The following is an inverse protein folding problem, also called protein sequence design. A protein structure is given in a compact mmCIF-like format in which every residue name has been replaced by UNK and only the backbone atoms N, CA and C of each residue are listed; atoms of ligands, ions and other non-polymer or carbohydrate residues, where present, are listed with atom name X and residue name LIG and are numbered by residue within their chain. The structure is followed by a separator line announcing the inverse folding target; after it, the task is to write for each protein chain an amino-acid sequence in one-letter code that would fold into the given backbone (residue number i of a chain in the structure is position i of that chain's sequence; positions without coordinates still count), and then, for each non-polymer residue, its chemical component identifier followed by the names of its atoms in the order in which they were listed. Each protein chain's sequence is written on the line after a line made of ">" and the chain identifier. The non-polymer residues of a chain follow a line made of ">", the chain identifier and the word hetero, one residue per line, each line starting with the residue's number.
data_IF_122091799401
#
_entry.id   IF_122091799401
#
_cell.length_a   1.000
_cell.length_b   1.000
_cell.length_c   1.000
_cell.angle_alpha   90.00
_cell.angle_beta   90.00
_cell.angle_gamma   90.00
#
_symmetry.space_group_name_H-M   'P 1'
#
loop_
_entity.id
_entity.type
_entity.pdbx_description
1 polymer ?
#
# COMPACT_ATOMS: atom_id res chain seq x y z
N UNK A 1 6.04 3.10 10.67
CA UNK A 1 5.12 2.41 11.87
C UNK A 1 5.40 3.55 12.85
N UNK A 2 4.55 3.28 13.86
CA UNK A 2 4.72 3.97 15.18
C UNK A 2 5.97 3.64 16.19
N UNK A 3 6.01 2.19 16.22
CA UNK A 3 7.37 1.28 16.62
C UNK A 3 8.62 2.10 15.60
N UNK A 4 8.54 2.53 14.65
CA UNK A 4 9.53 2.55 13.73
C UNK A 4 9.98 1.34 12.51
N UNK A 5 9.36 0.59 12.64
CA UNK A 5 9.15 -0.54 11.58
C UNK A 5 8.75 -0.17 10.40
N UNK A 6 9.35 -0.36 9.34
CA UNK A 6 8.99 -0.33 7.88
C UNK A 6 8.06 -1.03 7.33
N UNK A 7 6.97 -0.42 6.47
CA UNK A 7 6.06 -1.15 5.57
C UNK A 7 6.42 -1.12 4.45
N UNK A 8 6.67 -2.43 3.43
CA UNK A 8 7.29 -2.51 2.21
C UNK A 8 6.22 -3.50 1.41
N UNK A 9 5.28 -2.57 0.59
CA UNK A 9 4.52 -2.99 -0.51
C UNK A 9 4.30 -2.83 -2.22
N UNK A 10 4.11 -3.98 -2.65
CA UNK A 10 4.46 -4.08 -4.02
C UNK A 10 5.53 -4.20 -4.88
N UNK A 11 5.24 -3.58 -5.95
CA UNK A 11 7.02 -3.88 -6.51
C UNK A 11 6.65 -5.05 -7.32
N UNK A 12 8.14 -5.19 -8.05
CA UNK A 12 8.23 -6.58 -9.08
C UNK A 12 8.96 -7.33 -8.83
N UNK A 13 9.17 -8.31 -9.34
CA UNK A 13 10.30 -9.49 -9.30
C UNK A 13 11.50 -8.89 -10.22
N UNK A 14 11.17 -8.51 -10.92
CA UNK A 14 12.05 -8.20 -12.34
C UNK A 14 11.82 -6.55 -12.68
N UNK A 15 12.12 -5.78 -13.45
CA UNK A 15 11.88 -4.17 -13.83
C UNK A 15 11.20 -3.93 -15.61
N UNK A 16 10.60 -5.18 -15.34
CA UNK A 16 9.76 -5.55 -16.62
C UNK A 16 8.25 -4.77 -16.86
N UNK A 17 7.68 -5.63 -18.17
CA UNK A 17 6.30 -5.27 -18.03
C UNK A 17 5.67 -5.65 -17.20
N UNK A 18 5.15 -4.93 -16.20
CA UNK A 18 3.27 -5.47 -15.18
C UNK A 18 2.08 -5.96 -15.55
N UNK A 19 1.85 -6.38 -17.18
CA UNK A 19 0.96 -6.54 -17.60
C UNK A 19 1.52 -8.21 -17.62
N UNK A 20 2.34 -8.15 -17.20
CA UNK A 20 2.81 -9.87 -17.23
C UNK A 20 2.65 -10.08 -15.46
N UNK A 21 1.85 -10.90 -15.16
CA UNK A 21 1.53 -11.44 -13.83
C UNK A 21 2.26 -12.38 -12.79
N UNK A 22 3.52 -13.40 -14.00
CA UNK A 22 4.20 -13.97 -13.21
C UNK A 22 5.68 -12.87 -12.58
N UNK A 23 5.91 -11.56 -13.42
CA UNK A 23 6.61 -11.08 -12.74
C UNK A 23 6.36 -9.80 -11.73
N UNK A 24 4.82 -9.99 -10.94
CA UNK A 24 4.51 -8.98 -10.47
C UNK A 24 4.25 -9.61 -8.83
N UNK A 25 4.68 -8.89 -7.54
CA UNK A 25 4.81 -9.27 -6.16
C UNK A 25 3.99 -8.36 -5.37
N UNK A 26 2.78 -8.63 -5.56
CA UNK A 26 1.66 -8.00 -5.56
C UNK A 26 1.56 -8.84 -3.42
N UNK A 27 2.41 -8.25 -3.26
CA UNK A 27 2.40 -8.61 -1.35
C UNK A 27 3.22 -7.19 -0.64
N UNK A 28 3.40 -7.35 0.46
CA UNK A 28 4.15 -6.76 1.20
C UNK A 28 4.56 -7.20 2.89
N UNK A 29 5.63 -6.79 2.88
CA UNK A 29 6.60 -7.13 4.32
C UNK A 29 6.83 -6.38 5.22
N UNK A 30 7.15 -6.51 6.25
CA UNK A 30 7.56 -5.69 7.55
C UNK A 30 8.93 -5.80 7.64
N UNK A 31 9.98 -4.81 8.23
CA UNK A 31 11.26 -4.78 8.01
C UNK A 31 11.11 -4.39 9.59
N UNK A 32 12.35 -4.20 10.40
CA UNK A 32 12.62 -3.76 11.89
C UNK A 32 12.69 -2.54 11.55
N UNK A 33 13.21 -1.94 12.66
CA UNK A 33 13.81 -0.67 12.93
C UNK A 33 15.05 -0.36 12.12
N UNK A 34 15.78 -1.25 12.18
CA UNK A 34 17.21 -1.61 11.44
C UNK A 34 17.00 -1.71 9.88
N UNK A 35 15.68 -1.84 9.33
CA UNK A 35 15.81 -2.16 7.86
C UNK A 35 15.68 -3.54 8.09
N UNK A 36 16.09 -4.72 8.39
CA UNK A 36 16.14 -6.03 8.70
C UNK A 36 14.82 -6.98 8.12
N UNK A 37 14.51 -7.73 7.15
CA UNK A 37 13.81 -8.10 7.07
C UNK A 37 12.78 -9.63 7.18
N UNK A 38 11.96 -9.88 7.48
CA UNK A 38 11.64 -11.51 8.36
C UNK A 38 12.06 -11.97 7.37
N UNK A 39 12.09 -11.86 5.76
CA UNK A 39 12.22 -12.93 4.65
C UNK A 39 10.57 -13.10 4.20
N UNK A 40 9.50 -12.84 4.94
CA UNK A 40 8.04 -13.10 5.05
C UNK A 40 7.23 -12.59 3.98
N UNK A 41 7.07 -12.41 2.52
CA UNK A 41 6.07 -11.53 1.91
C UNK A 41 4.46 -12.59 1.71
N UNK A 42 3.78 -10.96 2.67
CA UNK A 42 2.49 -11.98 2.35
C UNK A 42 1.23 -11.15 1.14
N UNK A 43 0.39 -12.14 0.65
CA UNK A 43 -0.26 -11.20 -0.34
C UNK A 43 -1.28 -10.43 0.12
N UNK A 44 -1.26 -9.17 -0.42
CA UNK A 44 -2.37 -8.15 -0.46
C UNK A 44 -2.97 -8.03 -1.10
N UNK A 45 -4.72 -8.02 -0.95
CA UNK A 45 -5.53 -8.15 -1.82
C UNK A 45 -5.90 -6.96 -2.83
N UNK A 46 -5.69 -6.10 -2.02
CA UNK A 46 -5.66 -4.55 -2.84
C UNK A 46 -4.92 -4.60 -3.75
N UNK A 47 -3.82 -4.82 -3.80
CA UNK A 47 -2.69 -4.86 -4.73
C UNK A 47 -3.10 -6.03 -5.88
N UNK A 48 -3.04 -7.21 -5.51
CA UNK A 48 -3.65 -7.91 -6.76
C UNK A 48 -4.71 -7.96 -7.12
N UNK A 49 -5.64 -7.46 -6.74
CA UNK A 49 -7.13 -6.89 -7.56
C UNK A 49 -6.63 -5.46 -8.40
N UNK A 50 -6.07 -4.84 -7.74
CA UNK A 50 -5.78 -3.51 -8.98
C UNK A 50 -4.72 -3.48 -9.88
N UNK A 51 -4.15 -4.73 -10.53
CA UNK A 51 -3.19 -5.06 -11.41
C UNK A 51 -3.76 -4.43 -12.86
N UNK A 52 -3.42 -4.10 -13.98
CA UNK A 52 -1.24 -2.80 -13.85
C UNK A 52 -1.43 -2.35 -13.05
N UNK A 53 -2.17 -1.21 -12.10
CA UNK A 53 -2.31 -0.21 -11.53
C UNK A 53 -2.06 -0.46 -9.80
N UNK A 54 -1.25 -1.10 -9.98
CA UNK A 54 -0.71 -1.55 -8.05
C UNK A 54 0.28 -1.00 -7.60
N UNK A 55 1.61 -0.59 -8.50
CA UNK A 55 2.97 0.11 -7.95
C UNK A 55 3.01 1.21 -7.40
N UNK A 56 4.26 1.46 -6.26
CA UNK A 56 4.17 2.54 -6.45
C UNK A 56 2.38 2.76 -4.97
N UNK A 57 2.00 2.06 -4.51
CA UNK A 57 1.13 2.66 -3.64
C UNK A 57 0.92 3.86 -3.14
N UNK A 58 -0.14 4.49 -2.33
CA UNK A 58 0.46 5.35 -1.30
C UNK A 58 -0.40 5.04 -0.32
N UNK A 59 0.67 4.97 0.28
CA UNK A 59 0.57 4.55 1.89
C UNK A 59 0.75 5.66 2.48
N UNK A 60 0.17 5.85 3.40
CA UNK A 60 0.15 6.52 4.41
C UNK A 60 -0.24 5.99 6.42
N UNK A 61 0.64 6.57 7.22
CA UNK A 61 0.50 6.24 8.88
C UNK A 61 -0.58 6.70 9.07
N UNK A 62 -1.76 6.37 10.03
CA UNK A 62 -2.73 7.38 10.62
C UNK A 62 -2.29 7.43 12.02
N UNK A 63 -3.55 7.91 12.74
CA UNK A 63 -2.99 8.38 14.15
C UNK A 63 -3.19 7.30 14.92
N UNK A 64 -4.15 6.47 14.76
CA UNK A 64 -4.63 5.14 15.54
C UNK A 64 -3.56 3.92 14.89
N UNK A 65 -2.57 3.99 14.47
CA UNK A 65 -1.14 3.36 13.69
C UNK A 65 -1.58 1.74 12.82
N UNK A 66 -2.92 2.58 11.87
CA UNK A 66 -3.71 1.68 11.10
C UNK A 66 -3.20 2.43 9.85
N UNK A 67 -2.70 1.71 8.61
CA UNK A 67 -2.30 2.23 7.21
C UNK A 67 -3.81 2.40 6.43
N UNK A 68 -3.64 3.99 5.55
CA UNK A 68 -4.36 4.17 4.73
C UNK A 68 -3.46 3.89 3.45
N UNK A 69 -4.41 3.01 2.91
CA UNK A 69 -3.49 2.49 1.05
C UNK A 69 -4.40 2.69 0.34
N UNK A 70 -4.07 2.89 -1.07
CA UNK A 70 -4.41 3.38 -2.35
C UNK A 70 -3.80 2.83 -3.20
N UNK A 71 -4.24 1.91 -4.14
CA UNK A 71 -4.08 1.47 -5.49
C UNK A 71 -4.88 1.73 -6.37
N UNK A 72 -4.55 1.97 -7.05
CA UNK A 72 -5.19 2.60 -8.77
C UNK A 72 -6.53 3.54 -8.62
N UNK A 73 -7.65 3.07 -8.10
CA UNK A 73 -8.57 3.65 -7.81
C UNK A 73 -9.22 3.53 -6.02
N UNK A 74 -8.97 2.22 -5.92
CA UNK A 74 -9.54 1.82 -4.43
C UNK A 74 -8.72 2.05 -3.31
N UNK A 75 -8.96 2.25 -2.52
CA UNK A 75 -8.38 2.37 -1.24
C UNK A 75 -9.23 1.54 0.05
N UNK A 76 -8.40 1.36 1.15
CA UNK A 76 -8.78 1.15 2.12
C UNK A 76 -8.17 1.41 3.68
N UNK A 77 -8.57 1.19 4.42
CA UNK A 77 -7.89 1.26 5.95
C UNK A 77 -7.32 -0.25 6.41
N UNK A 78 -6.47 -0.40 6.69
CA UNK A 78 -5.49 -1.30 6.72
C UNK A 78 -4.78 -1.67 7.98
N UNK A 79 -5.27 -2.48 9.13
CA UNK A 79 -4.95 -2.77 10.53
C UNK A 79 -3.78 -4.11 10.44
N UNK A 80 -2.06 -3.51 10.57
CA UNK A 80 -1.43 -4.46 10.52
C UNK A 80 -1.00 -5.14 11.32
N UNK A 81 -1.76 -5.07 12.96
CA UNK A 81 -1.44 -5.86 14.18
C UNK A 81 -2.17 -6.81 13.79
N UNK A 82 -3.49 -6.67 13.33
CA UNK A 82 -4.09 -8.15 12.88
C UNK A 82 -4.30 -8.62 11.63
N UNK A 83 -3.30 -7.92 10.82
CA UNK A 83 -3.42 -7.99 8.88
C UNK A 83 -4.61 -7.78 8.16
N UNK A 84 -5.50 -7.25 8.89
CA UNK A 84 -7.01 -7.48 8.19
C UNK A 84 -7.55 -5.78 7.70
N UNK A 85 -8.23 -5.76 6.96
CA UNK A 85 -8.98 -4.48 6.38
C UNK A 85 -10.25 -3.94 7.21
N UNK A 86 -9.56 -2.66 7.91
CA UNK A 86 -10.66 -2.15 8.84
C UNK A 86 -11.67 -1.52 7.70
N UNK A 87 -11.79 -1.00 7.01
CA UNK A 87 -12.56 -0.24 5.80
C UNK A 87 -11.76 -0.46 4.81
N UNK A 88 -13.04 -0.67 3.66
CA UNK A 88 -12.65 -0.52 2.06
C UNK A 88 -13.35 1.23 1.97
N UNK A 89 -13.04 2.10 1.66
CA UNK A 89 -13.23 3.33 0.55
C UNK A 89 -13.43 3.33 -0.45
N UNK A 90 -14.90 3.92 -0.84
CA UNK A 90 -15.13 4.12 -2.38
C UNK A 90 -13.95 4.40 -3.12
N UNK A 91 -14.43 3.87 -4.57
CA UNK A 91 -13.60 4.52 -5.37
C UNK A 91 -13.72 5.76 -5.73
N UNK A 92 -12.51 5.98 -6.29
CA UNK A 92 -12.33 7.56 -6.50
C UNK A 92 -12.71 7.50 -8.42
N UNK A 93 -13.32 8.28 -8.23
CA UNK A 93 -13.89 8.60 -9.94
C UNK A 93 -12.76 9.06 -11.02
N UNK A 94 -12.73 8.22 -12.04
CA UNK A 94 -12.32 8.86 -13.52
C UNK A 94 -11.07 8.00 -13.53
N UNK A 95 -9.62 7.87 -13.68
CA UNK A 95 -9.09 7.38 -14.17
C UNK A 95 -8.05 6.23 -12.88
N UNK A 96 -6.89 6.04 -13.31
CA UNK A 96 -5.94 5.08 -12.38
C UNK A 96 -5.09 6.37 -11.31
N UNK A 97 -4.50 6.57 -10.25
CA UNK A 97 -3.59 7.13 -9.73
C UNK A 97 -2.37 6.92 -9.53
N UNK A 98 -1.88 5.51 -9.32
CA UNK A 98 -0.70 4.76 -8.99
C UNK A 98 -0.18 4.42 -10.49
N UNK A 99 1.20 4.21 -9.93
CA UNK A 99 1.99 3.69 -11.49
C UNK A 99 1.54 2.36 -12.23
N UNK A 100 1.55 2.33 -13.65
CA UNK A 100 2.64 2.89 -14.72
C UNK A 100 2.01 4.63 -15.02
N UNK A 101 2.80 5.35 -14.68
CA UNK A 101 2.54 6.68 -15.84
C UNK A 101 1.57 7.27 -14.86
N UNK A 102 1.52 7.46 -13.64
CA UNK A 102 0.32 8.31 -12.78
C UNK A 102 1.00 9.36 -11.89
N UNK A 103 0.32 10.31 -11.01
CA UNK A 103 0.88 11.20 -10.28
C UNK A 103 1.21 10.45 -9.00
N UNK A 104 1.47 11.54 -8.00
CA UNK A 104 1.63 11.09 -6.28
C UNK A 104 0.51 11.15 -5.58
N UNK A 105 0.89 11.07 -4.45
CA UNK A 105 -0.38 11.63 -3.09
C UNK A 105 0.60 12.55 -2.17
N UNK A 106 -0.03 13.49 -1.56
CA UNK A 106 0.68 14.00 -0.21
C UNK A 106 -0.68 13.90 0.50
N UNK A 107 -0.20 13.67 2.07
CA UNK A 107 -1.37 14.24 3.20
C UNK A 107 -1.25 15.12 3.73
N UNK A 108 -1.95 15.84 3.55
CA UNK A 108 -2.19 17.20 4.08
C UNK A 108 -2.19 17.29 5.92
N UNK A 109 -1.27 18.30 6.36
CA UNK A 109 -1.39 18.21 7.73
C UNK A 109 -2.82 17.57 8.23
N UNK A 110 -2.38 16.90 9.65
CA UNK A 110 -3.59 16.85 10.09
C UNK A 110 -3.61 17.45 11.50
N UNK A 111 -4.34 17.57 11.96
CA UNK A 111 -4.80 18.77 13.52
C UNK A 111 -5.10 17.53 14.37
N UNK A 112 -4.22 17.25 15.42
CA UNK A 112 -4.77 16.32 17.01
C UNK A 112 -6.38 15.98 16.93
N UNK A 113 -7.19 17.08 16.74
CA UNK A 113 -8.51 17.33 16.55
C UNK A 113 -9.48 17.01 15.69
N UNK A 114 -8.60 16.34 14.35
CA UNK A 114 -8.87 15.54 14.10
C UNK A 114 -9.51 13.85 14.00
N UNK A 115 -10.73 13.45 13.94
CA UNK A 115 -11.00 12.40 14.51
C UNK A 115 -11.18 11.43 13.54
#
# INVERSE_FOLDING_TARGET
>A
MPDGRVFVAAGSLNGLDQTNLANNNPTYEILNAEGVSSGVSVPMDILVKNQPYYMYPFVHLLKNGALFVFASKSSQIFDLNSGRVVAALPDLPGMFRTYPNTGGSVMLPLRATDD
#
